data_IF_137237987309
#
_entry.id   IF_137237987309
#
_cell.length_a   1.000
_cell.length_b   1.000
_cell.length_c   1.000
_cell.angle_alpha   90.00
_cell.angle_beta   90.00
_cell.angle_gamma   90.00
#
_symmetry.space_group_name_H-M   'P 1'
#
loop_
_entity.id
_entity.type
_entity.pdbx_description
1 polymer ?
#
# COMPACT_ATOMS: atom_id res chain seq x y z
N UNK A 1 11.38 -21.01 25.54
CA UNK A 1 12.69 -19.45 25.76
C UNK A 1 11.49 -18.31 25.61
N UNK A 2 10.51 -18.20 24.41
CA UNK A 2 9.67 -17.06 24.26
C UNK A 2 8.40 -16.41 25.11
N UNK A 3 8.20 -17.46 25.78
CA UNK A 3 7.19 -17.11 26.57
C UNK A 3 7.60 -16.29 27.86
N UNK A 4 8.82 -16.30 28.52
CA UNK A 4 9.38 -15.52 28.96
C UNK A 4 9.57 -14.23 28.68
N UNK A 5 10.19 -14.13 27.10
CA UNK A 5 10.31 -12.89 26.97
C UNK A 5 9.16 -12.23 26.73
N UNK A 6 7.92 -12.53 26.29
CA UNK A 6 6.72 -12.13 26.24
C UNK A 6 6.28 -11.83 27.72
N UNK A 7 6.38 -12.68 28.68
CA UNK A 7 5.52 -12.30 30.00
C UNK A 7 6.98 -10.87 30.69
N UNK A 8 7.76 -11.16 30.18
CA UNK A 8 8.71 -9.53 30.35
C UNK A 8 8.11 -8.12 29.89
N UNK A 9 8.13 -8.53 28.79
CA UNK A 9 7.22 -7.37 27.83
C UNK A 9 5.79 -6.83 28.07
N UNK A 10 5.28 -7.66 28.53
CA UNK A 10 4.02 -7.24 29.72
C UNK A 10 4.28 -6.72 30.66
N UNK A 11 5.22 -7.22 31.52
CA UNK A 11 5.11 -6.46 32.84
C UNK A 11 5.84 -4.55 32.35
N UNK A 12 6.58 -4.69 31.55
CA UNK A 12 7.58 -3.84 31.77
C UNK A 12 6.22 -2.43 30.64
N UNK A 13 5.35 -3.20 29.61
CA UNK A 13 4.23 -2.04 29.43
C UNK A 13 3.50 -2.11 30.24
N UNK A 14 2.77 -2.44 31.70
CA UNK A 14 2.12 -2.41 32.28
C UNK A 14 2.93 -1.59 33.46
N UNK A 15 4.04 -1.46 33.70
CA UNK A 15 4.90 -0.83 35.01
C UNK A 15 4.79 0.77 34.24
N UNK A 16 4.95 0.86 32.48
CA UNK A 16 5.23 2.49 31.98
C UNK A 16 3.81 3.11 32.25
N UNK A 17 3.10 2.38 31.92
CA UNK A 17 1.27 2.92 31.90
C UNK A 17 1.35 3.45 33.15
N UNK A 18 1.59 2.97 34.31
CA UNK A 18 1.31 2.89 36.20
C UNK A 18 1.90 4.26 36.08
N UNK A 19 3.55 4.74 35.53
CA UNK A 19 3.83 5.70 36.12
C UNK A 19 3.50 7.24 35.59
N UNK A 20 2.35 6.49 34.23
CA UNK A 20 1.62 8.16 33.62
C UNK A 20 0.32 8.44 34.60
N UNK A 21 -0.08 7.25 35.77
CA UNK A 21 -1.67 7.87 36.22
C UNK A 21 -1.09 8.22 37.76
N UNK A 22 0.28 7.76 38.59
CA UNK A 22 0.55 8.56 39.16
C UNK A 22 0.49 9.83 39.74
N UNK A 23 0.66 10.80 38.84
CA UNK A 23 0.87 11.75 38.26
C UNK A 23 -0.13 13.23 38.68
N UNK A 24 -1.65 12.22 38.77
CA UNK A 24 -2.81 12.69 39.58
C UNK A 24 -2.99 13.40 40.59
N UNK A 25 -2.49 12.45 41.03
CA UNK A 25 -2.97 11.98 42.67
C UNK A 25 -1.85 12.08 43.57
N UNK A 26 -1.50 13.00 44.45
CA UNK A 26 -0.89 13.53 45.65
C UNK A 26 0.41 14.36 45.64
N UNK A 27 0.70 15.61 46.01
CA UNK A 27 1.68 16.61 46.38
C UNK A 27 2.98 15.65 47.36
N UNK A 28 3.93 15.74 47.09
CA UNK A 28 4.90 16.57 47.54
C UNK A 28 6.35 16.46 47.40
N UNK A 29 7.23 17.76 47.34
CA UNK A 29 8.54 17.47 47.18
C UNK A 29 9.70 17.27 46.78
N UNK A 30 10.30 17.93 45.56
CA UNK A 30 11.75 17.73 45.44
C UNK A 30 12.63 16.82 45.32
N UNK A 31 12.36 15.77 43.95
CA UNK A 31 13.86 16.02 42.87
C UNK A 31 13.70 15.63 41.73
N UNK A 32 14.46 16.70 40.78
CA UNK A 32 14.73 16.84 39.39
C UNK A 32 13.78 16.79 38.57
N UNK A 33 13.83 17.43 37.50
CA UNK A 33 13.20 17.85 36.50
C UNK A 33 12.78 16.87 35.30
N UNK A 34 12.69 15.61 35.85
CA UNK A 34 11.79 14.67 34.70
C UNK A 34 10.89 14.90 34.12
N UNK A 35 10.54 15.33 33.17
CA UNK A 35 9.13 15.17 32.52
C UNK A 35 8.89 13.98 32.66
N UNK A 36 7.56 13.22 32.82
CA UNK A 36 7.20 11.86 32.58
C UNK A 36 7.46 11.62 31.22
N UNK A 37 8.23 10.76 30.69
CA UNK A 37 8.47 10.23 28.99
C UNK A 37 7.34 9.22 29.04
N UNK A 38 7.00 10.21 27.46
CA UNK A 38 5.67 9.12 26.71
C UNK A 38 6.59 7.99 26.02
N UNK A 39 5.87 6.58 25.93
CA UNK A 39 6.84 5.64 25.49
C UNK A 39 5.52 5.05 24.59
N UNK A 40 5.56 5.51 23.11
CA UNK A 40 4.59 4.53 22.13
C UNK A 40 5.45 3.60 21.35
N UNK A 41 4.06 2.48 21.63
CA UNK A 41 4.87 1.10 21.17
C UNK A 41 4.01 1.25 19.71
N UNK A 42 4.25 0.76 18.64
CA UNK A 42 3.99 0.29 17.18
C UNK A 42 4.48 -0.89 17.13
N UNK A 43 3.60 -1.81 16.78
CA UNK A 43 3.92 -3.23 16.46
C UNK A 43 3.42 -3.45 14.67
N UNK A 44 3.91 -4.36 13.87
CA UNK A 44 3.80 -4.39 12.76
C UNK A 44 3.68 -6.35 12.88
N UNK A 45 2.30 -6.66 11.91
CA UNK A 45 2.34 -8.24 12.01
C UNK A 45 1.30 -8.38 10.71
N UNK A 46 1.96 -9.40 9.85
CA UNK A 46 0.90 -9.78 8.57
C UNK A 46 0.05 -10.85 9.45
N UNK A 47 0.23 -11.22 10.55
CA UNK A 47 -0.93 -12.41 11.58
C UNK A 47 -0.81 -12.17 13.01
N UNK A 48 -2.12 -11.23 12.71
CA UNK A 48 -2.87 -10.68 13.99
C UNK A 48 -3.25 -12.05 15.13
N UNK A 49 -3.24 -13.10 14.39
CA UNK A 49 -3.84 -14.58 14.91
C UNK A 49 -2.76 -14.71 15.74
N UNK A 50 -1.64 -14.69 15.63
CA UNK A 50 -0.40 -15.16 15.65
C UNK A 50 0.00 -14.18 17.40
N UNK A 51 -0.75 -13.62 17.18
CA UNK A 51 0.12 -12.39 18.69
C UNK A 51 -0.63 -13.16 19.94
N UNK A 52 0.02 -12.87 20.77
CA UNK A 52 -0.56 -13.66 22.11
C UNK A 52 -2.05 -12.32 22.70
N UNK A 53 -3.39 -12.70 22.76
CA UNK A 53 -4.64 -12.04 23.03
C UNK A 53 -4.13 -11.55 24.45
N UNK A 54 -2.78 -11.88 25.39
CA UNK A 54 -3.47 -10.71 26.33
C UNK A 54 -2.01 -9.69 25.88
N UNK A 55 -0.92 -9.63 24.89
CA UNK A 55 -1.02 -8.61 24.58
C UNK A 55 -2.02 -7.44 23.60
N UNK A 56 -2.96 -7.90 23.28
CA UNK A 56 -4.24 -7.00 22.55
C UNK A 56 -4.92 -6.63 23.57
N UNK A 57 -4.83 -6.30 24.86
CA UNK A 57 -5.95 -6.15 25.70
C UNK A 57 -5.43 -4.53 26.46
N UNK A 58 -6.32 -3.57 26.62
CA UNK A 58 -6.11 -2.02 27.24
C UNK A 58 -4.90 -2.02 27.78
N UNK A 59 -4.30 -1.20 27.76
CA UNK A 59 -3.43 -0.86 28.41
C UNK A 59 -1.94 -1.57 27.96
N UNK A 60 -1.65 -2.18 26.44
CA UNK A 60 -1.03 -2.37 26.39
C UNK A 60 -1.29 -2.11 24.58
N UNK A 61 -1.07 -3.19 23.80
CA UNK A 61 -1.61 -2.65 22.55
C UNK A 61 -3.24 -2.97 22.32
N UNK A 62 -3.90 -1.73 22.80
CA UNK A 62 -5.31 -1.44 22.90
C UNK A 62 -5.89 -0.80 21.41
N UNK A 63 -5.21 -0.39 20.09
CA UNK A 63 -5.40 -0.16 19.20
C UNK A 63 -4.85 -1.06 17.71
N UNK A 64 -5.59 -1.82 17.47
CA UNK A 64 -5.35 -2.09 15.68
C UNK A 64 -6.01 -1.60 14.68
N UNK A 65 -4.56 -1.13 14.21
CA UNK A 65 -5.20 -0.73 12.68
C UNK A 65 -4.56 -1.57 11.55
N UNK A 66 -6.10 -2.23 10.76
CA UNK A 66 -5.75 -3.03 9.77
C UNK A 66 -5.84 -2.25 8.19
N UNK A 67 -4.55 -2.51 7.54
CA UNK A 67 -4.26 -1.93 6.75
C UNK A 67 -4.54 -2.91 5.57
N UNK A 68 -5.69 -2.76 4.96
CA UNK A 68 -6.22 -3.62 3.46
C UNK A 68 -5.30 -3.02 2.37
N UNK A 69 -5.42 -3.90 1.42
CA UNK A 69 -4.94 -3.78 -0.39
C UNK A 69 -5.67 -2.47 -0.49
N UNK A 70 -5.04 -1.30 -0.97
CA UNK A 70 -5.38 -0.03 -1.44
C UNK A 70 -6.22 -0.16 -2.37
N UNK A 71 -7.30 0.79 -2.54
CA UNK A 71 -8.31 0.93 -3.42
C UNK A 71 -7.22 1.53 -4.64
N UNK A 72 -8.51 2.32 -6.32
CA UNK A 72 -8.63 2.79 -6.87
C UNK A 72 -7.36 4.16 -6.61
N UNK A 73 -8.58 4.94 -5.51
CA UNK A 73 -8.09 6.41 -5.10
C UNK A 73 -6.74 6.48 -4.47
N UNK A 74 -6.40 5.37 -3.29
CA UNK A 74 -5.41 5.25 -2.63
C UNK A 74 -4.05 4.64 -3.52
N UNK A 75 -4.32 3.88 -4.24
CA UNK A 75 -2.74 3.68 -5.75
C UNK A 75 -2.88 4.66 -5.99
N UNK A 76 -3.49 5.64 -6.93
CA UNK A 76 -3.40 6.88 -7.36
C UNK A 76 -2.51 7.69 -6.40
N UNK A 77 -2.59 8.29 -5.51
CA UNK A 77 -2.16 8.39 -4.08
C UNK A 77 -0.90 8.30 -4.11
N UNK A 78 -0.91 6.86 -3.79
CA UNK A 78 0.39 5.87 -3.71
C UNK A 78 1.43 6.52 -4.89
N UNK A 79 1.13 5.87 -6.15
CA UNK A 79 1.60 6.47 -7.23
C UNK A 79 2.47 7.97 -7.96
N UNK A 80 1.38 8.85 -6.90
CA UNK A 80 1.50 10.27 -6.86
C UNK A 80 2.97 10.56 -5.90
N UNK A 81 3.07 9.58 -5.04
CA UNK A 81 4.26 9.87 -4.30
C UNK A 81 5.71 8.81 -4.79
N UNK A 82 5.32 7.75 -5.03
CA UNK A 82 6.54 7.05 -5.87
C UNK A 82 6.62 7.84 -7.11
N UNK A 83 6.00 8.24 -7.64
CA UNK A 83 6.43 9.10 -9.48
C UNK A 83 6.79 11.14 -9.04
N UNK A 84 6.58 11.13 -7.66
CA UNK A 84 6.90 12.52 -7.52
C UNK A 84 8.61 12.99 -7.84
N UNK A 85 9.63 12.03 -7.81
CA UNK A 85 11.26 12.37 -7.89
C UNK A 85 11.66 11.32 -9.18
N UNK A 86 10.22 11.14 -9.53
CA UNK A 86 10.62 10.74 -11.35
C UNK A 86 10.55 11.62 -12.41
N UNK A 87 11.01 11.68 -13.74
CA UNK A 87 11.06 12.66 -14.57
C UNK A 87 9.77 12.06 -15.76
N UNK A 88 8.48 12.47 -15.87
CA UNK A 88 8.13 12.02 -16.86
C UNK A 88 7.68 12.73 -17.54
N UNK A 89 7.75 12.15 -18.64
CA UNK A 89 7.51 13.15 -20.11
C UNK A 89 6.09 12.74 -20.42
N UNK A 90 5.54 13.65 -21.66
CA UNK A 90 3.97 13.82 -21.57
C UNK A 90 3.00 13.75 -21.08
N UNK A 91 2.06 13.44 -21.81
CA UNK A 91 0.36 13.08 -20.75
C UNK A 91 0.64 11.71 -20.31
N UNK A 92 1.15 11.95 -18.99
CA UNK A 92 1.22 11.00 -18.10
C UNK A 92 0.07 10.76 -17.12
N UNK A 93 -0.72 9.49 -17.51
CA UNK A 93 -2.02 9.32 -16.85
C UNK A 93 -2.04 8.62 -15.35
N UNK A 94 -1.54 8.94 -14.22
CA UNK A 94 -1.86 7.94 -13.27
C UNK A 94 -3.04 7.14 -12.90
N UNK A 95 -4.14 7.78 -13.16
CA UNK A 95 -5.33 7.09 -12.94
C UNK A 95 -5.31 6.01 -14.07
N UNK A 96 -5.18 5.92 -15.26
CA UNK A 96 -4.87 4.91 -16.14
C UNK A 96 -4.35 3.81 -15.58
N UNK A 97 -2.97 4.12 -14.96
CA UNK A 97 -2.41 2.94 -14.30
C UNK A 97 -2.84 2.04 -13.08
N UNK A 98 -3.53 3.28 -12.17
CA UNK A 98 -4.36 3.30 -10.78
C UNK A 98 -5.41 2.01 -11.23
N UNK A 99 -5.91 2.24 -12.46
CA UNK A 99 -6.94 1.52 -12.93
C UNK A 99 -6.40 0.08 -13.46
N UNK A 100 -5.23 -0.26 -13.99
CA UNK A 100 -4.61 -0.95 -14.84
C UNK A 100 -3.76 -1.89 -13.79
N UNK A 101 -3.69 -1.89 -12.15
CA UNK A 101 -2.86 -2.34 -11.17
C UNK A 101 -4.28 -2.74 -10.01
N UNK A 102 -5.14 -3.26 -10.32
CA UNK A 102 -6.14 -3.78 -9.12
C UNK A 102 -5.37 -5.15 -8.71
N UNK A 103 -5.37 -4.76 -7.24
CA UNK A 103 -4.71 -5.80 -6.03
C UNK A 103 -3.77 -5.23 -6.07
N UNK A 104 -2.98 -4.26 -6.60
CA UNK A 104 -1.95 -4.19 -6.27
C UNK A 104 -1.35 -3.47 -5.13
N UNK A 105 -0.43 -4.03 -4.06
CA UNK A 105 0.21 -3.36 -2.50
C UNK A 105 1.22 -2.10 -2.42
N UNK A 106 1.66 -1.29 -1.58
CA UNK A 106 2.33 -0.31 -2.21
C UNK A 106 3.89 -0.71 -2.83
N UNK A 107 4.60 -1.75 -2.02
CA UNK A 107 5.44 -2.63 -2.48
C UNK A 107 4.80 -3.11 -4.09
N UNK A 108 4.23 -3.90 -4.72
CA UNK A 108 4.24 -3.58 -6.15
C UNK A 108 4.16 -2.63 -7.22
N UNK A 109 3.49 -1.53 -6.14
CA UNK A 109 3.46 -0.05 -7.01
C UNK A 109 5.24 0.34 -7.34
N UNK A 110 5.69 0.41 -6.27
CA UNK A 110 7.15 0.77 -6.23
C UNK A 110 7.77 -0.11 -6.66
N UNK A 111 7.45 -1.72 -7.23
CA UNK A 111 8.41 -2.54 -7.91
C UNK A 111 7.83 -1.88 -9.53
N UNK A 112 6.80 -1.54 -9.62
CA UNK A 112 6.07 -1.17 -11.02
C UNK A 112 6.71 0.59 -11.45
N UNK A 113 6.86 1.17 -10.68
CA UNK A 113 7.92 2.51 -10.91
C UNK A 113 9.10 2.26 -11.54
N UNK A 114 9.92 1.71 -10.24
CA UNK A 114 11.12 1.17 -10.38
C UNK A 114 11.47 0.05 -11.76
N UNK A 115 10.41 -0.94 -12.42
CA UNK A 115 10.23 -1.44 -13.42
C UNK A 115 10.27 -0.34 -14.50
N UNK A 116 9.54 0.39 -14.50
CA UNK A 116 9.32 1.20 -15.89
C UNK A 116 10.65 2.12 -15.85
N UNK A 117 11.27 3.09 -15.07
CA UNK A 117 12.31 3.67 -14.90
C UNK A 117 13.47 2.35 -15.78
N UNK A 118 13.74 0.98 -15.01
CA UNK A 118 14.52 0.12 -15.85
C UNK A 118 14.68 0.55 -16.94
N UNK A 119 13.00 0.29 -18.13
CA UNK A 119 12.73 -0.02 -18.70
C UNK A 119 13.11 1.47 -19.83
N UNK A 120 13.22 2.57 -19.16
CA UNK A 120 13.39 3.78 -19.63
C UNK A 120 14.61 3.65 -19.66
N UNK A 121 15.89 3.50 -19.03
CA UNK A 121 16.75 3.31 -19.04
C UNK A 121 17.87 2.40 -20.11
N UNK A 122 16.78 1.12 -19.95
CA UNK A 122 17.44 0.26 -21.02
C UNK A 122 17.23 0.95 -22.74
N UNK A 123 15.86 2.01 -22.66
CA UNK A 123 16.05 2.41 -24.39
C UNK A 123 16.92 3.08 -24.52
N UNK A 124 17.57 3.95 -23.43
CA UNK A 124 18.91 5.17 -23.69
C UNK A 124 19.60 4.56 -24.20
N UNK A 125 20.46 3.14 -23.47
CA UNK A 125 21.44 2.33 -23.45
C UNK A 125 21.18 2.07 -24.98
N UNK A 126 20.38 1.31 -25.04
CA UNK A 126 19.94 0.40 -26.35
C UNK A 126 19.81 1.75 -27.91
N UNK A 127 19.60 3.10 -27.74
CA UNK A 127 19.61 4.25 -28.50
C UNK A 127 21.35 4.31 -28.80
N UNK A 128 21.92 4.03 -27.64
CA UNK A 128 23.69 4.71 -27.41
C UNK A 128 24.89 3.73 -28.23
N UNK A 129 23.97 2.71 -27.74
CA UNK A 129 24.55 1.37 -28.70
C UNK A 129 24.25 1.38 -29.81
N UNK A 130 23.15 1.99 -30.55
CA UNK A 130 22.43 1.82 -31.87
C UNK A 130 23.70 3.04 -32.34
N UNK A 131 23.81 4.05 -31.64
CA UNK A 131 24.38 5.29 -32.17
C UNK A 131 25.91 5.20 -32.85
N UNK A 132 26.84 4.50 -31.55
CA UNK A 132 28.04 3.89 -31.66
C UNK A 132 27.90 2.73 -32.78
N UNK A 133 27.17 2.37 -32.75
CA UNK A 133 27.63 1.00 -33.62
C UNK A 133 27.54 1.63 -35.57
N UNK A 134 26.66 2.51 -35.52
CA UNK A 134 26.99 3.31 -37.15
C UNK A 134 28.10 4.41 -37.16
N UNK A 135 28.86 4.87 -35.92
CA UNK A 135 30.53 5.24 -36.49
C UNK A 135 30.89 4.04 -36.26
N UNK A 136 31.83 3.39 -37.50
CA UNK A 136 32.98 3.30 -37.57
C UNK A 136 34.17 2.77 -36.60
N UNK A 137 33.86 2.06 -35.49
CA UNK A 137 35.24 2.11 -34.58
C UNK A 137 35.69 1.07 -34.36
N UNK A 138 37.18 0.57 -34.58
CA UNK A 138 37.93 -0.64 -34.20
C UNK A 138 37.52 -1.60 -33.30
N UNK A 139 36.98 -2.81 -33.46
CA UNK A 139 36.55 -4.08 -32.87
C UNK A 139 37.39 -4.18 -31.41
N UNK A 140 38.57 -3.44 -31.48
CA UNK A 140 38.90 -3.48 -30.18
C UNK A 140 38.45 -2.50 -28.65
N UNK A 141 37.64 -1.43 -29.53
CA UNK A 141 37.24 -0.34 -28.64
C UNK A 141 35.31 -0.50 -28.11
N UNK A 142 34.95 -1.87 -28.87
CA UNK A 142 33.63 -2.73 -28.77
C UNK A 142 32.88 -2.79 -27.48
N UNK A 143 33.98 -3.49 -27.04
CA UNK A 143 33.90 -3.69 -25.51
C UNK A 143 33.87 -2.65 -24.05
N UNK A 144 34.14 -1.65 -24.54
CA UNK A 144 34.64 -0.76 -23.61
C UNK A 144 33.54 0.71 -23.97
N UNK A 145 32.46 0.63 -24.75
CA UNK A 145 31.28 1.74 -24.83
C UNK A 145 30.78 2.23 -23.25
N UNK A 146 30.19 1.19 -22.72
CA UNK A 146 29.73 1.06 -21.32
C UNK A 146 30.43 2.05 -20.39
N UNK A 147 32.14 2.21 -20.63
CA UNK A 147 32.74 2.99 -19.33
C UNK A 147 32.45 4.08 -19.51
N UNK A 148 32.21 4.67 -21.07
CA UNK A 148 32.38 5.96 -21.19
C UNK A 148 31.83 7.04 -20.31
N UNK A 149 31.81 7.98 -19.68
CA UNK A 149 30.97 8.53 -19.04
C UNK A 149 29.41 8.90 -19.85
N UNK A 150 28.64 9.21 -18.91
CA UNK A 150 27.22 9.88 -19.37
C UNK A 150 27.72 11.71 -19.47
N UNK A 151 26.95 12.05 -20.74
CA UNK A 151 26.93 13.45 -20.81
C UNK A 151 25.93 13.94 -19.53
N UNK A 152 25.87 14.98 -19.19
CA UNK A 152 25.07 15.77 -18.74
C UNK A 152 23.70 15.94 -19.64
N UNK A 153 23.54 16.00 -20.33
CA UNK A 153 22.46 16.25 -21.80
C UNK A 153 22.07 15.32 -22.22
N UNK A 154 22.69 13.86 -22.38
CA UNK A 154 22.55 12.10 -22.26
C UNK A 154 21.33 11.87 -21.04
N UNK A 155 21.72 12.60 -19.76
CA UNK A 155 21.10 12.47 -18.59
C UNK A 155 19.68 13.38 -18.44
N UNK A 156 19.71 14.33 -19.18
CA UNK A 156 18.46 15.13 -19.15
C UNK A 156 17.87 14.62 -20.33
N UNK A 157 17.89 13.60 -21.68
CA UNK A 157 16.96 13.14 -21.84
C UNK A 157 16.44 11.84 -21.22
N UNK A 158 16.67 11.25 -20.25
CA UNK A 158 16.15 10.19 -18.98
C UNK A 158 14.64 10.59 -18.12
N UNK A 159 14.24 10.54 -19.12
CA UNK A 159 12.74 10.67 -19.26
C UNK A 159 11.80 9.36 -19.27
N UNK A 160 10.56 8.65 -18.48
CA UNK A 160 9.98 7.94 -18.60
C UNK A 160 8.56 8.76 -18.93
N UNK A 161 8.29 7.24 -19.89
CA UNK A 161 6.99 7.61 -20.58
C UNK A 161 5.94 6.70 -20.27
N UNK A 162 4.56 6.84 -20.62
CA UNK A 162 3.66 6.41 -20.45
C UNK A 162 3.64 4.94 -20.31
N UNK A 163 3.85 4.46 -21.95
CA UNK A 163 4.06 3.13 -22.20
C UNK A 163 5.03 2.24 -21.82
N UNK A 164 6.53 2.75 -21.03
CA UNK A 164 7.39 2.01 -19.81
C UNK A 164 6.65 1.57 -18.85
N UNK A 165 5.31 2.24 -18.13
CA UNK A 165 4.69 1.86 -17.37
C UNK A 165 3.31 0.92 -17.68
N UNK A 166 2.69 1.10 -18.72
CA UNK A 166 1.71 -0.13 -19.03
C UNK A 166 2.78 -1.02 -19.17
N UNK A 167 3.95 -1.26 -20.02
CA UNK A 167 4.82 -2.48 -20.53
C UNK A 167 5.36 -2.64 -18.86
N UNK A 168 5.78 -2.15 -18.17
CA UNK A 168 6.17 -2.77 -16.92
C UNK A 168 5.26 -3.05 -16.12
N UNK A 169 3.79 -2.97 -16.12
CA UNK A 169 2.36 -3.43 -15.37
C UNK A 169 2.31 -4.84 -15.84
N UNK A 170 2.61 -5.28 -17.34
CA UNK A 170 2.72 -6.57 -18.09
C UNK A 170 3.41 -7.46 -16.73
N UNK A 171 4.58 -7.24 -16.94
CA UNK A 171 5.38 -8.17 -15.96
C UNK A 171 5.43 -7.99 -14.45
N UNK A 172 5.04 -7.37 -13.80
CA UNK A 172 5.21 -7.14 -12.50
C UNK A 172 4.06 -8.05 -11.72
N UNK A 173 3.97 -9.07 -10.95
CA UNK A 173 2.64 -9.84 -10.50
C UNK A 173 2.57 -9.06 -9.58
N UNK A 174 1.30 -9.13 -8.99
CA UNK A 174 0.63 -8.27 -7.69
C UNK A 174 0.90 -9.29 -6.66
N UNK A 175 1.30 -9.07 -5.01
CA UNK A 175 1.36 -9.51 -3.98
C UNK A 175 0.02 -10.32 -3.52
N UNK A 176 -0.65 -9.42 -3.58
CA UNK A 176 -2.52 -10.09 -3.40
C UNK A 176 -2.74 -11.44 -3.97
N UNK A 177 -2.42 -11.47 -5.08
CA UNK A 177 -2.29 -13.00 -6.06
C UNK A 177 -1.57 -14.13 -5.29
N UNK A 178 -0.97 -13.68 -4.56
CA UNK A 178 0.34 -14.98 -3.53
C UNK A 178 -0.27 -15.24 -2.38
N UNK A 179 -0.95 -14.80 -1.94
CA UNK A 179 -1.61 -14.78 -0.43
C UNK A 179 -3.03 -15.37 -0.78
N UNK A 180 -3.59 -15.35 -1.93
CA UNK A 180 -4.97 -16.25 -1.96
C UNK A 180 -6.23 -15.44 -1.59
N UNK A 181 -5.94 -14.11 -1.17
CA UNK A 181 -7.01 -13.12 -0.99
C UNK A 181 -7.88 -12.54 -2.42
N UNK A 182 -9.11 -12.71 -2.58
CA UNK A 182 -9.94 -12.98 -3.56
C UNK A 182 -9.51 -11.51 -3.84
N UNK A 183 -9.57 -10.80 -4.82
CA UNK A 183 -8.80 -9.42 -5.24
C UNK A 183 -9.79 -8.63 -5.12
N UNK A 184 -9.68 -7.02 -4.51
CA UNK A 184 -11.27 -6.14 -5.00
C UNK A 184 -11.30 -6.45 -6.61
N UNK A 185 -12.50 -6.84 -7.26
CA UNK A 185 -12.63 -8.18 -7.92
C UNK A 185 -12.86 -6.38 -9.27
N UNK A 186 -12.06 -6.32 -10.66
CA UNK A 186 -11.91 -5.79 -11.69
C UNK A 186 -13.14 -5.52 -12.09
N UNK A 187 -14.54 -6.28 -11.39
CA UNK A 187 -15.78 -6.76 -12.05
C UNK A 187 -17.11 -5.88 -11.99
N UNK A 188 -17.55 -4.75 -12.60
CA UNK A 188 -18.27 -3.60 -11.96
C UNK A 188 -19.57 -4.70 -12.19
N UNK A 189 -20.80 -3.76 -11.90
CA UNK A 189 -22.51 -4.74 -11.53
C UNK A 189 -22.41 -4.65 -13.42
N UNK A 190 -21.89 -3.71 -13.69
CA UNK A 190 -22.71 -4.05 -15.69
C UNK A 190 -21.99 -5.04 -16.31
N UNK A 191 -20.86 -5.87 -15.79
CA UNK A 191 -20.29 -7.11 -16.07
C UNK A 191 -21.28 -8.39 -15.51
N UNK A 192 -22.25 -8.05 -14.46
CA UNK A 192 -22.52 -9.09 -14.08
C UNK A 192 -24.33 -9.07 -14.43
N UNK A 193 -24.51 -10.14 -15.08
CA UNK A 193 -25.73 -10.08 -15.77
C UNK A 193 -26.81 -11.09 -14.89
N UNK A 194 -28.33 -11.00 -14.87
CA UNK A 194 -29.28 -11.51 -14.37
C UNK A 194 -29.34 -11.27 -12.97
N UNK A 195 -28.64 -10.30 -11.75
CA UNK A 195 -28.55 -10.21 -10.58
C UNK A 195 -29.35 -8.86 -10.54
N UNK A 196 -30.21 -8.52 -11.35
CA UNK A 196 -30.97 -7.11 -11.47
C UNK A 196 -31.61 -6.65 -9.62
N UNK A 197 -32.30 -7.45 -9.44
CA UNK A 197 -32.85 -8.08 -8.14
C UNK A 197 -31.88 -7.71 -6.51
N UNK A 198 -31.25 -8.74 -6.87
CA UNK A 198 -29.81 -8.97 -5.90
C UNK A 198 -29.55 -7.52 -5.83
N UNK A 199 -28.93 -6.95 -6.69
CA UNK A 199 -28.16 -5.34 -6.84
C UNK A 199 -29.31 -4.58 -5.92
N UNK A 200 -30.65 -4.31 -6.35
CA UNK A 200 -30.98 -3.62 -5.96
C UNK A 200 -31.24 -3.62 -4.34
N UNK A 201 -31.55 -4.95 -4.03
CA UNK A 201 -31.59 -5.28 -2.67
C UNK A 201 -29.94 -4.71 -1.69
N UNK A 202 -29.32 -4.87 -2.68
CA UNK A 202 -28.03 -4.87 -1.57
C UNK A 202 -27.50 -3.45 -1.78
N UNK A 203 -28.06 -2.45 -2.76
CA UNK A 203 -27.96 -1.19 -3.03
C UNK A 203 -29.04 -0.45 -1.66
N UNK A 204 -29.49 -0.89 -1.71
CA UNK A 204 -30.62 -0.10 -0.44
C UNK A 204 -30.79 -0.92 0.69
N UNK A 205 -29.92 -2.49 1.27
CA UNK A 205 -29.63 -2.58 2.39
C UNK A 205 -28.31 -2.62 2.99
N UNK A 206 -27.17 -2.44 2.12
CA UNK A 206 -25.76 -2.35 2.36
C UNK A 206 -25.48 -0.58 1.53
N UNK A 207 -25.64 -0.61 0.66
CA UNK A 207 -24.51 0.17 -0.45
C UNK A 207 -25.00 1.77 0.48
N UNK A 208 -26.18 2.18 0.17
CA UNK A 208 -26.90 3.23 0.58
C UNK A 208 -26.55 3.41 2.01
N UNK A 209 -26.44 2.64 3.19
CA UNK A 209 -26.32 2.60 4.84
C UNK A 209 -24.72 3.22 4.91
N UNK A 210 -24.07 2.77 4.24
CA UNK A 210 -22.51 2.56 4.02
C UNK A 210 -22.29 4.32 3.70
N UNK A 211 -22.67 4.43 2.13
CA UNK A 211 -22.52 5.85 1.65
C UNK A 211 -23.15 7.06 2.56
N UNK A 212 -24.03 6.78 2.92
CA UNK A 212 -24.82 8.05 3.46
C UNK A 212 -25.67 7.81 4.97
N UNK A 213 -24.56 7.28 6.05
CA UNK A 213 -24.59 6.77 7.54
C UNK A 213 -25.19 7.96 8.13
N UNK A 214 -25.51 9.25 7.87
CA UNK A 214 -26.02 10.31 8.45
C UNK A 214 -28.04 10.50 8.53
N UNK A 215 -28.05 9.96 6.99
CA UNK A 215 -29.45 9.70 6.51
C UNK A 215 -30.08 8.75 7.25
N UNK A 216 -29.67 7.95 7.80
CA UNK A 216 -29.97 6.77 8.61
C UNK A 216 -30.10 7.12 10.32
N UNK A 217 -28.88 7.49 10.40
CA UNK A 217 -28.98 7.88 11.47
C UNK A 217 -30.18 8.81 12.32
N UNK A 218 -30.47 9.72 11.45
CA UNK A 218 -32.02 10.69 11.60
C UNK A 218 -32.46 10.15 11.54
N UNK A 219 -33.22 8.80 10.99
CA UNK A 219 -34.20 7.93 10.84
C UNK A 219 -34.48 6.78 12.07
N UNK A 220 -33.25 6.89 12.85
CA UNK A 220 -33.15 6.12 14.25
C UNK A 220 -33.12 4.51 13.78
N UNK A 221 -32.88 4.44 12.09
CA UNK A 221 -32.60 3.38 11.93
C UNK A 221 -31.09 2.72 12.68
N UNK A 222 -30.82 1.34 13.00
CA UNK A 222 -29.75 0.83 13.52
C UNK A 222 -29.02 0.24 12.11
N UNK A 223 -27.65 0.19 12.44
CA UNK A 223 -26.63 -0.13 11.13
C UNK A 223 -26.69 -1.79 11.32
N UNK A 224 -26.94 -2.30 12.16
CA UNK A 224 -26.95 -3.78 12.76
C UNK A 224 -27.51 -4.50 11.46
N UNK A 225 -27.32 -4.52 10.35
CA UNK A 225 -27.78 -5.71 9.55
C UNK A 225 -26.78 -6.55 8.68
N UNK A 226 -27.29 -8.04 9.60
CA UNK A 226 -26.52 -9.27 9.13
C UNK A 226 -27.63 -10.24 7.74
N UNK A 227 -26.28 -10.15 6.88
CA UNK A 227 -27.14 -10.84 5.56
C UNK A 227 -26.20 -12.59 5.13
N UNK A 228 -26.81 -13.47 5.36
CA UNK A 228 -26.56 -15.10 4.89
C UNK A 228 -26.54 -14.73 2.84
N UNK A 229 -25.77 -14.72 2.46
CA UNK A 229 -25.62 -14.59 0.84
C UNK A 229 -25.51 -16.76 0.65
N UNK A 230 -26.85 -17.11 0.33
CA UNK A 230 -26.75 -18.72 0.18
C UNK A 230 -27.75 -19.35 -1.22
N UNK A 231 -26.44 -19.77 -2.13
CA UNK A 231 -27.27 -20.47 -3.40
C UNK A 231 -26.27 -21.57 -3.79
N UNK A 232 -26.56 -22.20 -5.08
CA UNK A 232 -25.97 -23.37 -5.40
C UNK A 232 -24.97 -23.35 -6.01
N UNK A 233 -23.92 -23.86 -6.11
CA UNK A 233 -22.33 -23.57 -6.50
C UNK A 233 -22.20 -22.90 -7.93
N UNK A 234 -21.71 -21.54 -8.24
CA UNK A 234 -21.85 -21.22 -9.73
C UNK A 234 -22.83 -19.96 -9.95
N UNK A 235 -23.92 -19.36 -8.61
CA UNK A 235 -24.69 -18.69 -8.70
C UNK A 235 -24.60 -17.10 -7.57
#
# INVERSE_FOLDING_TARGET
MERRIVTQLMTCMDESHRLVQSSDKESNLESSDSKPGYVLVIGATNRPDAVDSALRRPGRFDREIVLGVPDENARHEILSVLTRNLRLEGSFDLWKIARATPGFVGADLAALANKAGNLAMKRIIDQRKHEFSRESIDEEQADEWWRQPWLPEEMEKLTITMADFEEAAKMVQPSSRREGFSTIPNVKWEDVGGLDFLRQEFDRYIVRRIKFPEDYAEFGVDLETGFLLYGPPGC
#
